data_IF_796261037384
#
_entry.id   IF_796261037384
#
_cell.length_a   1.000
_cell.length_b   1.000
_cell.length_c   1.000
_cell.angle_alpha   90.00
_cell.angle_beta   90.00
_cell.angle_gamma   90.00
#
_symmetry.space_group_name_H-M   'P 1'
#
loop_
_entity.id
_entity.type
_entity.pdbx_description
1 polymer ?
#
# COMPACT_ATOMS: atom_id res chain seq x y z
N UNK A 1 23.18 -17.15 -1.13
CA UNK A 1 22.42 -16.60 -2.54
C UNK A 1 23.39 -15.43 -2.97
N UNK A 2 23.27 -15.03 -4.37
CA UNK A 2 24.16 -13.90 -4.87
C UNK A 2 23.28 -12.76 -4.31
N UNK A 3 24.26 -11.83 -4.47
CA UNK A 3 24.60 -10.48 -3.90
C UNK A 3 23.25 -9.93 -4.19
N UNK A 4 23.22 -9.51 -5.90
CA UNK A 4 22.12 -9.47 -6.29
C UNK A 4 20.75 -9.64 -6.06
N UNK A 5 20.13 -10.88 -5.51
CA UNK A 5 19.09 -11.15 -5.03
C UNK A 5 18.52 -10.42 -3.45
N UNK A 6 19.63 -10.39 -2.82
CA UNK A 6 19.55 -9.58 -1.30
C UNK A 6 19.20 -8.03 -1.41
N UNK A 7 19.92 -7.57 -2.60
CA UNK A 7 20.24 -5.90 -2.97
C UNK A 7 18.33 -5.85 -3.71
N UNK A 8 17.99 -6.63 -4.71
CA UNK A 8 16.62 -6.30 -5.03
C UNK A 8 15.41 -6.82 -3.85
N UNK A 9 15.71 -7.47 -2.94
CA UNK A 9 14.74 -7.70 -1.76
C UNK A 9 14.64 -6.31 -0.78
N UNK A 10 16.30 -5.87 -0.61
CA UNK A 10 15.96 -4.46 0.47
C UNK A 10 15.63 -3.21 -0.23
N UNK A 11 15.74 -3.12 -1.70
CA UNK A 11 14.93 -2.14 -2.90
C UNK A 11 13.40 -2.28 -2.42
N UNK A 12 12.60 -3.53 -2.80
CA UNK A 12 11.34 -3.37 -3.11
C UNK A 12 10.66 -3.38 -1.67
N UNK A 13 11.41 -3.66 -0.63
CA UNK A 13 11.22 -3.07 0.74
C UNK A 13 11.07 -1.77 0.78
N UNK A 14 12.18 -1.04 0.40
CA UNK A 14 12.44 0.34 0.42
C UNK A 14 11.14 1.05 0.12
N UNK A 15 11.26 0.61 -1.33
CA UNK A 15 10.12 1.36 -2.18
C UNK A 15 8.53 1.01 -1.55
N UNK A 16 8.10 -0.25 -1.24
CA UNK A 16 7.27 -0.68 -0.18
C UNK A 16 6.77 0.42 0.48
N UNK A 17 7.86 0.66 1.43
CA UNK A 17 7.75 1.76 2.46
C UNK A 17 7.74 3.15 2.15
N UNK A 18 8.28 3.68 0.94
CA UNK A 18 8.12 4.63 0.36
C UNK A 18 6.50 4.99 -0.20
N UNK A 19 6.24 4.40 -0.92
CA UNK A 19 4.50 4.29 -1.45
C UNK A 19 3.81 4.63 -0.42
N UNK A 20 3.68 3.72 1.02
CA UNK A 20 2.96 3.67 2.33
C UNK A 20 3.20 4.79 3.02
N UNK A 21 4.50 5.75 2.99
CA UNK A 21 5.08 7.34 3.26
C UNK A 21 4.15 8.03 2.53
N UNK A 22 4.21 7.96 1.08
CA UNK A 22 3.71 8.95 0.03
C UNK A 22 2.27 9.10 0.13
N UNK A 23 1.27 8.35 -0.11
CA UNK A 23 0.11 7.71 0.50
C UNK A 23 -0.33 8.28 1.76
N UNK A 24 0.13 8.05 3.10
CA UNK A 24 0.47 8.61 4.01
C UNK A 24 -0.04 10.60 4.29
N UNK A 25 1.29 10.96 3.37
CA UNK A 25 1.70 12.11 3.61
C UNK A 25 0.56 12.82 2.95
N UNK A 26 0.39 12.43 1.90
CA UNK A 26 -0.70 13.35 0.51
C UNK A 26 -2.60 13.04 1.45
N UNK A 27 -3.03 11.82 2.13
CA UNK A 27 -4.04 11.69 3.00
C UNK A 27 -3.77 12.82 4.54
N UNK A 28 -2.77 13.14 4.49
CA UNK A 28 -2.46 13.57 5.94
C UNK A 28 -2.66 15.57 5.47
N UNK A 29 -2.66 15.58 4.25
CA UNK A 29 -2.60 17.05 3.52
C UNK A 29 -4.26 16.76 3.21
N UNK A 30 -4.91 15.96 3.32
CA UNK A 30 -6.50 15.70 3.32
C UNK A 30 -7.22 16.28 4.88
N UNK A 31 -6.77 15.58 5.92
CA UNK A 31 -7.21 15.98 6.86
C UNK A 31 -7.14 17.55 7.17
N UNK A 32 -5.76 17.63 6.64
CA UNK A 32 -5.06 19.17 7.14
C UNK A 32 -6.12 20.40 6.45
N UNK A 33 -7.11 19.95 5.22
CA UNK A 33 -7.42 20.95 4.10
C UNK A 33 -8.77 20.60 4.12
N UNK A 34 -9.33 19.59 5.04
CA UNK A 34 -10.85 19.51 5.26
C UNK A 34 -11.95 20.23 6.01
N UNK A 35 -13.12 20.64 5.66
CA UNK A 35 -13.73 21.53 6.16
C UNK A 35 -15.41 20.79 6.17
N UNK A 36 -16.06 20.88 7.54
CA UNK A 36 -17.30 20.28 7.55
C UNK A 36 -18.47 20.35 6.32
N UNK A 37 -18.16 21.77 5.58
CA UNK A 37 -18.83 22.59 4.80
C UNK A 37 -18.89 21.49 3.24
N UNK A 38 -17.90 20.50 3.41
CA UNK A 38 -17.46 19.54 2.11
C UNK A 38 -18.14 18.45 2.39
N UNK A 39 -18.96 18.24 2.98
CA UNK A 39 -19.60 16.49 3.36
C UNK A 39 -18.89 16.08 4.46
N UNK A 40 -19.87 15.04 4.48
CA UNK A 40 -19.16 13.68 5.56
C UNK A 40 -17.32 13.28 5.62
N UNK A 41 -16.85 13.44 6.22
CA UNK A 41 -15.63 13.05 6.74
C UNK A 41 -15.37 11.88 6.34
N UNK A 42 -14.31 11.59 5.42
CA UNK A 42 -13.56 10.15 5.04
C UNK A 42 -14.99 9.78 3.78
N UNK A 43 -16.09 10.50 3.33
CA UNK A 43 -16.56 9.82 2.57
C UNK A 43 -16.15 9.83 1.18
N UNK A 44 -16.14 9.01 0.14
CA UNK A 44 -15.33 9.11 -1.12
C UNK A 44 -17.15 10.21 -1.93
N UNK A 45 -17.92 10.56 -0.97
CA UNK A 45 -18.48 11.70 -2.16
C UNK A 45 -18.18 13.34 -1.13
N UNK A 46 -17.25 13.40 -0.14
CA UNK A 46 -16.66 14.55 -0.04
C UNK A 46 -15.82 14.92 -0.58
N UNK A 47 -14.59 14.03 -0.81
CA UNK A 47 -13.12 13.94 -1.10
C UNK A 47 -12.81 14.22 -2.54
N UNK A 48 -12.00 15.05 -2.89
CA UNK A 48 -11.51 15.43 -4.03
C UNK A 48 -10.93 14.76 -4.62
N UNK A 49 -10.73 14.83 -6.20
CA UNK A 49 -10.39 13.94 -7.05
C UNK A 49 -9.31 13.16 -6.85
N UNK A 50 -8.37 14.21 -6.77
CA UNK A 50 -6.56 14.14 -6.05
C UNK A 50 -6.46 13.04 -4.58
N UNK A 51 -7.25 13.18 -3.60
CA UNK A 51 -7.25 12.53 -2.22
C UNK A 51 -7.97 11.23 -2.97
N UNK A 52 -9.23 10.92 -3.86
CA UNK A 52 -9.55 10.05 -4.09
C UNK A 52 -8.38 8.51 -4.81
N UNK A 53 -8.06 9.56 -5.76
CA UNK A 53 -7.09 8.23 -6.36
C UNK A 53 -6.15 8.45 -5.77
N UNK A 54 -5.22 8.95 -4.72
CA UNK A 54 -4.57 8.70 -3.65
C UNK A 54 -4.85 7.69 -2.77
N UNK A 55 -5.87 7.50 -2.48
CA UNK A 55 -6.75 6.37 -1.51
C UNK A 55 -7.08 5.37 -2.22
N UNK A 56 -7.71 5.42 -3.38
CA UNK A 56 -7.98 4.66 -4.39
C UNK A 56 -6.51 3.27 -4.54
N UNK A 57 -5.61 4.17 -4.99
CA UNK A 57 -4.10 3.23 -4.80
C UNK A 57 -3.08 2.99 -3.86
N UNK A 58 -3.56 3.90 -2.77
CA UNK A 58 -3.23 3.11 -1.15
C UNK A 58 -4.24 1.47 -1.08
N UNK A 59 -5.19 1.50 -1.11
CA UNK A 59 -6.00 0.20 -0.71
C UNK A 59 -6.00 -0.92 -1.91
N UNK A 60 -5.31 -0.41 -3.45
CA UNK A 60 -4.96 -0.99 -4.02
C UNK A 60 -3.63 -2.11 -3.62
N UNK A 61 -2.74 -0.87 -3.04
CA UNK A 61 -1.20 -1.59 -3.00
C UNK A 61 -1.26 -2.37 -1.68
N UNK A 62 -2.35 -2.07 -0.68
CA UNK A 62 -2.53 -2.88 0.16
C UNK A 62 -3.20 -4.55 -0.52
N UNK A 63 -4.15 -4.25 -0.79
CA UNK A 63 -4.71 -5.46 -1.99
C UNK A 63 -3.23 -6.38 -2.54
N UNK A 64 -2.79 -6.00 -3.14
CA UNK A 64 -1.26 -6.56 -3.98
C UNK A 64 -0.26 -7.49 -2.67
N UNK A 65 -0.01 -6.29 -1.81
CA UNK A 65 0.66 -6.58 -0.47
C UNK A 65 0.43 -8.44 -0.07
N UNK A 66 -1.00 -7.76 0.12
CA UNK A 66 -1.69 -8.96 1.01
C UNK A 66 -1.87 -10.31 0.18
N UNK A 67 -2.07 -10.03 -1.54
CA UNK A 67 -2.05 -11.60 -2.53
C UNK A 67 -0.43 -11.76 -1.99
N UNK A 68 0.77 -10.50 -2.54
CA UNK A 68 2.26 -11.33 -2.37
C UNK A 68 2.20 -12.50 -1.26
N UNK A 69 1.89 -11.76 -0.19
CA UNK A 69 2.24 -12.19 1.35
C UNK A 69 1.60 -13.64 1.13
N UNK A 70 0.39 -14.27 0.52
CA UNK A 70 -0.24 -15.37 0.40
C UNK A 70 0.04 -16.49 -0.60
N UNK A 71 0.62 -15.47 -1.65
CA UNK A 71 1.16 -16.73 -2.46
C UNK A 71 2.48 -17.21 -1.81
N UNK A 72 3.52 -16.25 -1.63
CA UNK A 72 5.20 -16.08 -0.93
C UNK A 72 4.69 -17.40 0.33
N UNK A 73 3.56 -17.58 0.71
CA UNK A 73 2.82 -18.18 2.31
C UNK A 73 2.79 -19.55 1.73
N UNK A 74 2.22 -19.11 0.30
CA UNK A 74 1.40 -21.13 0.29
C UNK A 74 2.75 -21.63 -0.71
N UNK A 75 3.78 -21.37 -1.20
CA UNK A 75 5.04 -21.40 -1.61
C UNK A 75 5.58 -21.81 -0.38
N UNK A 76 6.08 -21.37 0.36
CA UNK A 76 6.54 -22.14 1.49
C UNK A 76 6.25 -23.50 2.44
N UNK A 77 4.55 -23.26 2.40
CA UNK A 77 3.49 -24.08 2.65
C UNK A 77 3.80 -25.60 1.77
N UNK A 78 3.65 -25.68 0.72
CA UNK A 78 3.66 -26.36 -0.26
C UNK A 78 5.46 -27.26 -0.09
N UNK A 79 6.35 -26.17 0.20
CA UNK A 79 8.14 -26.66 0.17
C UNK A 79 8.20 -27.56 1.31
N UNK A 80 7.37 -27.12 2.52
CA UNK A 80 7.76 -27.73 4.07
C UNK A 80 6.87 -29.27 3.68
N UNK A 81 5.48 -29.38 3.33
CA UNK A 81 4.40 -30.06 3.17
C UNK A 81 4.97 -31.17 2.06
N UNK A 82 5.23 -30.85 0.95
CA UNK A 82 5.39 -31.85 -0.02
C UNK A 82 7.00 -32.06 -0.27
N UNK A 83 7.28 -32.25 1.06
CA UNK A 83 8.79 -32.71 1.70
C UNK A 83 8.43 -33.79 2.18
#
# INVERSE_FOLDING_TARGET
MKVSKIITIVFFAVFDLFVFIFCGIFMMGYDDSYSETQGEYFSFSSMKMEYKIVWGFYNFWIVLNALFLFYSMSKIYKKLALK
#
